data_IF_064247316507
#
_entry.id   IF_064247316507
#
_cell.length_a   1.000
_cell.length_b   1.000
_cell.length_c   1.000
_cell.angle_alpha   90.00
_cell.angle_beta   90.00
_cell.angle_gamma   90.00
#
_symmetry.space_group_name_H-M   'P 1'
#
loop_
_entity.id
_entity.type
_entity.pdbx_description
1 polymer ?
#
# COMPACT_ATOMS: atom_id res chain seq x y z
N UNK A 1 13.64 6.81 2.09
CA UNK A 1 12.82 8.03 2.03
C UNK A 1 11.42 7.49 1.96
N UNK A 2 10.41 8.19 1.34
CA UNK A 2 9.51 8.04 1.04
C UNK A 2 8.31 7.65 2.34
N UNK A 3 8.33 8.12 3.38
CA UNK A 3 7.14 8.29 4.44
C UNK A 3 6.87 9.32 4.74
N UNK A 4 5.65 9.36 5.12
CA UNK A 4 4.55 10.38 5.41
C UNK A 4 4.91 10.60 6.74
N UNK A 5 4.60 9.67 7.64
CA UNK A 5 4.48 10.26 9.01
C UNK A 5 4.90 8.79 9.90
N UNK A 6 6.16 8.37 10.19
CA UNK A 6 6.18 6.97 10.71
C UNK A 6 5.55 7.09 12.33
N UNK A 7 4.53 6.29 12.83
CA UNK A 7 3.93 6.43 13.88
C UNK A 7 5.26 5.46 14.93
N UNK A 8 5.47 4.46 14.32
CA UNK A 8 6.33 3.21 15.02
C UNK A 8 7.59 2.72 14.16
N UNK A 9 8.47 2.54 15.03
CA UNK A 9 9.92 2.37 14.72
C UNK A 9 10.19 0.88 15.80
N UNK A 10 10.84 -0.07 15.11
CA UNK A 10 11.44 -0.86 15.83
C UNK A 10 12.69 -1.91 15.17
N UNK A 11 13.96 -2.08 15.83
CA UNK A 11 14.66 -2.86 15.01
C UNK A 11 14.77 -4.25 16.24
N UNK A 12 14.82 -5.03 14.69
CA UNK A 12 15.45 -6.36 15.33
C UNK A 12 17.16 -6.21 15.28
N UNK A 13 17.82 -6.42 16.72
CA UNK A 13 18.87 -6.39 17.27
C UNK A 13 19.53 -8.13 16.41
N UNK A 14 18.64 -9.03 16.15
CA UNK A 14 19.59 -9.88 15.56
C UNK A 14 19.48 -10.28 14.20
N UNK A 15 18.69 -9.57 13.35
CA UNK A 15 18.02 -9.46 12.20
C UNK A 15 18.66 -8.48 11.29
N UNK A 16 18.41 -7.46 12.24
CA UNK A 16 19.29 -5.76 11.59
C UNK A 16 17.72 -5.26 11.02
N UNK A 17 16.67 -5.83 11.08
CA UNK A 17 15.85 -5.31 10.29
C UNK A 17 15.36 -4.01 10.84
N UNK A 18 14.85 -2.77 10.27
CA UNK A 18 13.76 -2.09 10.79
C UNK A 18 12.55 -2.38 10.60
N UNK A 19 11.62 -2.41 11.44
CA UNK A 19 10.17 -2.22 10.95
C UNK A 19 9.68 -0.98 11.40
N UNK A 20 9.05 -0.46 10.16
CA UNK A 20 8.46 1.08 10.50
C UNK A 20 7.01 0.84 10.21
N UNK A 21 6.07 1.29 11.11
CA UNK A 21 4.82 1.69 9.95
C UNK A 21 4.44 3.04 10.51
N UNK A 22 3.54 3.80 9.29
CA UNK A 22 3.01 5.10 9.13
C UNK A 22 1.43 5.42 8.68
N UNK A 23 1.21 6.15 9.09
CA UNK A 23 0.03 6.78 8.70
C UNK A 23 -0.19 7.03 7.55
N UNK A 24 -0.66 7.49 6.32
CA UNK A 24 -0.95 7.95 5.21
C UNK A 24 -1.81 9.44 5.59
N UNK A 25 -2.06 9.93 3.86
CA UNK A 25 -2.81 11.10 3.95
C UNK A 25 -4.07 11.01 4.80
N UNK A 26 -4.53 12.68 4.95
CA UNK A 26 -5.69 12.56 5.11
C UNK A 26 -6.87 12.35 4.17
N UNK A 27 -6.87 11.31 3.46
CA UNK A 27 -7.53 11.35 2.21
C UNK A 27 -8.74 10.32 2.61
N UNK A 28 -9.94 10.28 2.89
CA UNK A 28 -10.80 9.24 3.76
C UNK A 28 -11.34 8.52 2.34
N UNK A 29 -11.46 9.14 1.23
CA UNK A 29 -12.36 7.97 0.16
C UNK A 29 -11.15 8.53 -1.29
N UNK A 30 -11.37 7.53 -2.18
CA UNK A 30 -10.58 7.53 -3.40
C UNK A 30 -11.07 8.33 -4.43
N UNK A 31 -10.64 9.41 -5.37
CA UNK A 31 -10.81 10.37 -5.74
C UNK A 31 -9.80 9.99 -7.10
N UNK A 32 -11.24 10.10 -8.36
CA UNK A 32 -10.85 10.06 -9.77
C UNK A 32 -9.71 11.10 -10.17
N UNK A 33 -10.25 12.15 -9.73
CA UNK A 33 -9.25 13.19 -9.79
C UNK A 33 -8.07 13.07 -9.03
N UNK A 34 -7.93 12.90 -7.84
CA UNK A 34 -6.74 13.04 -7.13
C UNK A 34 -5.99 11.86 -6.90
N UNK A 35 -6.34 10.73 -7.03
CA UNK A 35 -5.53 9.65 -6.75
C UNK A 35 -6.49 8.91 -5.69
N UNK A 36 -5.54 7.49 -5.04
CA UNK A 36 -6.16 6.95 -4.12
C UNK A 36 -6.87 7.36 -2.58
N UNK A 37 -7.64 6.71 -2.35
CA UNK A 37 -7.95 7.08 -0.04
C UNK A 37 -6.23 6.63 0.38
N UNK A 38 -6.95 6.75 1.58
CA UNK A 38 -5.39 6.72 2.56
C UNK A 38 -4.94 5.76 2.47
N UNK A 39 -3.82 5.31 3.02
CA UNK A 39 -3.30 4.32 3.43
C UNK A 39 -2.27 4.41 4.75
N UNK A 40 -2.85 3.59 5.66
CA UNK A 40 -1.87 3.18 6.70
C UNK A 40 -0.76 1.97 6.66
N UNK A 41 0.61 1.85 6.63
CA UNK A 41 1.64 1.42 5.85
C UNK A 41 2.26 0.63 7.19
N UNK A 42 2.86 -0.72 6.65
CA UNK A 42 3.50 -1.05 8.21
C UNK A 42 4.65 -1.70 6.85
N UNK A 43 5.93 -1.94 7.26
CA UNK A 43 6.96 -2.14 6.54
C UNK A 43 8.11 -3.01 7.24
N UNK A 44 8.61 -4.25 6.63
CA UNK A 44 10.31 -4.77 7.20
C UNK A 44 11.05 -4.18 5.85
N UNK A 45 11.80 -2.87 6.57
CA UNK A 45 12.89 -2.71 5.72
C UNK A 45 14.32 -3.27 6.11
N UNK A 46 14.93 -4.21 5.17
CA UNK A 46 16.32 -5.18 4.90
C UNK A 46 17.03 -4.20 3.82
N UNK A 47 16.53 -3.14 3.79
CA UNK A 47 17.48 -2.15 3.11
C UNK A 47 17.30 -0.65 2.65
N UNK A 48 17.81 0.21 1.89
CA UNK A 48 17.89 1.81 1.88
C UNK A 48 16.50 1.65 0.67
N UNK A 49 15.44 2.46 0.47
CA UNK A 49 14.33 2.06 -0.43
C UNK A 49 13.25 3.73 -0.35
N UNK A 50 12.70 3.72 -1.79
CA UNK A 50 11.92 4.64 -1.50
C UNK A 50 10.19 4.31 -1.57
N UNK A 51 9.71 4.54 -0.19
CA UNK A 51 8.40 4.12 0.09
C UNK A 51 7.04 4.89 -0.08
N UNK A 52 7.43 5.64 -1.22
CA UNK A 52 6.91 6.10 -2.35
C UNK A 52 6.07 7.66 -2.05
N UNK A 53 6.02 7.51 -0.74
CA UNK A 53 5.29 9.33 -0.35
C UNK A 53 6.32 10.19 -0.37
N UNK A 54 5.91 11.84 -1.39
CA UNK A 54 4.37 11.75 -1.71
C UNK A 54 3.60 11.50 -3.31
N UNK A 55 4.33 10.41 -3.92
CA UNK A 55 4.29 10.43 -5.28
C UNK A 55 3.17 9.48 -5.55
N UNK A 56 3.12 8.24 -4.43
CA UNK A 56 2.65 6.61 -5.25
C UNK A 56 2.44 6.02 -3.54
N UNK A 57 1.64 5.37 -3.43
CA UNK A 57 1.55 4.69 -1.94
C UNK A 57 0.97 3.09 -2.17
N UNK A 58 0.96 2.65 -1.07
CA UNK A 58 0.72 1.06 -1.39
C UNK A 58 1.57 0.32 -2.14
N UNK A 59 0.92 -0.48 -3.15
CA UNK A 59 0.86 -1.30 -3.94
C UNK A 59 1.52 -0.65 -5.36
N UNK A 60 1.97 0.88 -5.18
CA UNK A 60 2.88 1.31 -6.27
C UNK A 60 0.91 2.45 -7.04
N UNK A 61 0.62 3.19 -6.44
CA UNK A 61 -1.09 3.68 -6.42
C UNK A 61 -0.55 5.11 -6.85
N UNK A 62 -0.36 5.25 -7.63
CA UNK A 62 -0.41 6.98 -8.37
C UNK A 62 -1.23 7.82 -7.78
N UNK A 63 -0.81 8.70 -6.71
CA UNK A 63 -1.35 10.03 -6.91
C UNK A 63 -1.13 11.17 -7.89
N UNK A 64 -2.34 12.04 -8.26
CA UNK A 64 -1.61 13.20 -9.59
C UNK A 64 -0.82 14.47 -8.83
N UNK A 65 -0.07 14.86 -9.77
CA UNK A 65 0.68 15.87 -9.87
C UNK A 65 -0.31 17.37 -9.32
N UNK A 66 0.49 17.59 -7.86
CA UNK A 66 -0.09 19.35 -7.66
C UNK A 66 0.72 20.42 -7.85
N UNK A 67 1.98 19.85 -8.81
CA UNK A 67 2.96 21.09 -8.77
C UNK A 67 1.92 22.79 -8.59
N UNK A 68 2.98 23.51 -8.47
CA UNK A 68 2.62 25.04 -8.27
C UNK A 68 3.27 25.33 -9.92
N UNK A 69 2.39 26.24 -10.50
CA UNK A 69 1.53 27.98 -9.73
C UNK A 69 0.45 27.13 -8.99
N UNK A 70 -0.49 26.54 -9.68
CA UNK A 70 -1.80 25.98 -9.26
C UNK A 70 -1.93 24.86 -9.10
N UNK A 71 -1.94 24.63 -7.59
CA UNK A 71 -2.17 22.95 -6.96
C UNK A 71 -3.53 22.57 -7.29
N UNK A 72 -4.54 23.61 -7.52
CA UNK A 72 -5.96 23.41 -7.81
C UNK A 72 -5.98 22.64 -8.93
N UNK A 73 -5.33 23.20 -9.92
CA UNK A 73 -5.42 22.07 -11.64
C UNK A 73 -4.52 20.47 -11.55
N UNK A 74 -5.47 19.63 -11.54
CA UNK A 74 -4.78 18.32 -11.81
C UNK A 74 -3.93 18.31 -12.86
N UNK A 75 -2.46 18.21 -12.73
CA UNK A 75 -1.46 17.52 -13.62
C UNK A 75 -1.85 16.36 -14.31
N UNK A 76 -0.41 16.06 -14.84
CA UNK A 76 -0.12 14.18 -14.89
C UNK A 76 -0.22 13.23 -13.36
N UNK A 77 -0.38 11.97 -13.91
CA UNK A 77 -0.54 10.64 -12.52
C UNK A 77 1.14 10.46 -12.62
N UNK A 78 1.72 10.99 -11.08
CA UNK A 78 3.15 10.11 -11.03
C UNK A 78 3.41 9.18 -11.52
N UNK A 79 4.54 8.73 -12.23
CA UNK A 79 4.91 7.35 -12.20
C UNK A 79 6.02 6.66 -11.53
N UNK A 80 5.64 5.94 -10.67
CA UNK A 80 5.82 4.64 -9.65
C UNK A 80 7.14 4.42 -9.77
N UNK A 81 7.61 3.77 -10.60
CA UNK A 81 8.93 3.45 -11.34
C UNK A 81 9.97 4.45 -11.86
N UNK A 82 9.72 5.63 -11.82
CA UNK A 82 10.72 6.49 -12.22
C UNK A 82 9.97 8.23 -11.27
N UNK A 83 9.67 7.98 -10.60
CA UNK A 83 9.54 9.45 -9.47
C UNK A 83 10.49 10.63 -9.34
N UNK A 84 9.83 11.54 -9.80
CA UNK A 84 10.42 12.97 -9.76
C UNK A 84 9.74 14.22 -9.09
N UNK A 85 10.88 14.90 -8.66
CA UNK A 85 10.80 16.07 -7.19
C UNK A 85 11.00 17.10 -8.42
N UNK A 86 10.51 17.49 -8.84
CA UNK A 86 10.46 18.85 -9.35
C UNK A 86 10.00 20.28 -8.62
N UNK A 87 9.77 20.00 -7.18
CA UNK A 87 9.60 21.01 -6.40
C UNK A 87 10.13 22.05 -6.12
N UNK A 88 10.35 23.40 -6.83
CA UNK A 88 11.40 24.52 -7.13
C UNK A 88 11.93 24.62 -5.46
N UNK A 89 11.95 24.05 -4.60
CA UNK A 89 12.52 23.81 -3.07
C UNK A 89 13.42 22.72 -3.22
N UNK A 90 13.64 21.79 -4.17
CA UNK A 90 14.25 20.90 -3.81
C UNK A 90 15.70 20.79 -4.63
N UNK A 91 16.82 20.74 -3.47
CA UNK A 91 18.13 20.87 -3.54
C UNK A 91 18.73 19.55 -3.96
N UNK A 92 17.70 18.44 -3.15
CA UNK A 92 18.31 17.08 -3.82
C UNK A 92 18.43 16.34 -5.47
N UNK A 93 18.17 14.93 -5.52
CA UNK A 93 17.69 14.22 -6.37
C UNK A 93 16.63 14.79 -7.35
N UNK A 94 16.65 14.67 -8.07
CA UNK A 94 15.69 15.12 -8.95
C UNK A 94 14.82 14.10 -9.05
N UNK A 95 15.70 12.71 -9.99
CA UNK A 95 15.09 11.05 -10.24
C UNK A 95 15.36 10.80 -9.37
N UNK A 96 14.17 10.35 -8.85
CA UNK A 96 14.16 9.27 -7.83
C UNK A 96 14.10 7.88 -7.78
N UNK A 97 15.04 7.13 -6.71
CA UNK A 97 14.49 5.78 -7.21
C UNK A 97 13.37 5.04 -7.36
N UNK A 98 13.08 3.86 -7.90
CA UNK A 98 11.90 3.50 -7.96
C UNK A 98 11.26 3.17 -6.90
N UNK A 99 9.90 3.08 -6.40
CA UNK A 99 9.35 2.89 -5.47
C UNK A 99 9.27 1.57 -5.02
N UNK A 100 9.85 1.39 -3.41
CA UNK A 100 9.74 -0.26 -2.90
C UNK A 100 8.23 -0.64 -2.74
N UNK A 101 7.86 -1.41 -2.72
CA UNK A 101 6.67 -2.03 -2.47
C UNK A 101 6.85 -1.98 -0.55
N UNK A 102 5.55 -1.99 0.24
CA UNK A 102 5.81 -1.96 1.65
C UNK A 102 5.05 -3.56 1.77
N UNK A 103 5.48 -4.10 3.20
CA UNK A 103 5.13 -5.16 3.69
C UNK A 103 3.36 -4.99 3.77
N UNK A 104 3.16 -4.39 4.25
CA UNK A 104 1.37 -4.41 4.25
C UNK A 104 1.04 -2.91 4.06
N UNK A 105 0.37 -2.60 3.70
CA UNK A 105 -0.47 -1.58 3.60
C UNK A 105 -2.38 -1.80 3.39
N UNK A 106 -3.16 -1.17 3.90
CA UNK A 106 -4.59 -0.61 4.00
C UNK A 106 -5.18 0.33 3.93
N UNK A 107 -6.01 0.41 3.22
CA UNK A 107 -6.94 1.73 3.50
C UNK A 107 -8.27 1.63 5.12
N UNK A 108 -7.69 2.13 6.18
CA UNK A 108 -8.82 2.26 7.23
C UNK A 108 -10.18 2.80 6.94
N UNK A 109 -10.72 3.63 6.09
CA UNK A 109 -11.66 3.90 5.68
C UNK A 109 -12.12 3.24 4.61
N UNK A 110 -12.07 2.03 4.26
CA UNK A 110 -12.12 1.20 3.07
C UNK A 110 -11.71 2.05 1.66
N UNK A 111 -11.97 2.14 0.13
CA UNK A 111 -11.75 2.54 -0.88
C UNK A 111 -9.96 2.24 -1.57
N UNK A 112 -9.71 1.60 -1.06
CA UNK A 112 -8.78 0.91 -1.73
C UNK A 112 -8.41 0.26 -3.17
N UNK A 113 -7.85 0.59 -3.77
CA UNK A 113 -8.58 -0.12 -5.13
C UNK A 113 -8.24 -1.25 -5.09
N UNK A 114 -8.48 -2.03 -5.26
CA UNK A 114 -8.69 -3.39 -5.65
C UNK A 114 -8.29 -3.85 -7.19
N UNK A 115 -6.77 -4.00 -7.51
CA UNK A 115 -6.05 -4.41 -8.76
C UNK A 115 -7.23 -4.98 -9.50
N UNK A 116 -7.35 -4.74 -10.58
CA UNK A 116 -8.40 -5.22 -11.59
C UNK A 116 -8.77 -6.29 -11.79
N UNK A 117 -9.71 -7.50 -11.51
CA UNK A 117 -10.41 -8.82 -11.56
C UNK A 117 -9.16 -9.59 -10.38
N UNK A 118 -9.35 -9.72 -9.23
CA UNK A 118 -9.69 -10.63 -8.09
C UNK A 118 -10.21 -10.64 -7.04
N UNK A 119 -10.88 -11.29 -6.48
CA UNK A 119 -11.91 -10.73 -5.06
C UNK A 119 -11.02 -11.19 -3.96
N UNK A 120 -10.83 -10.19 -3.39
CA UNK A 120 -10.39 -10.44 -1.61
C UNK A 120 -8.89 -11.37 -1.96
N UNK A 121 -7.67 -11.00 -1.51
CA UNK A 121 -6.46 -11.30 -0.27
C UNK A 121 -6.06 -10.26 0.52
N UNK A 122 -6.82 -10.17 1.50
CA UNK A 122 -5.79 -9.67 2.73
C UNK A 122 -5.20 -10.52 3.22
N UNK A 123 -3.97 -10.57 3.37
CA UNK A 123 -3.11 -11.50 3.89
C UNK A 123 -3.82 -11.91 5.63
N UNK A 124 -5.02 -12.42 6.01
CA UNK A 124 -5.46 -13.01 6.74
C UNK A 124 -5.13 -14.40 7.16
N UNK A 125 -3.82 -14.58 7.50
CA UNK A 125 -3.71 -16.16 7.91
C UNK A 125 -4.55 -16.94 8.07
N UNK A 126 -4.55 -17.94 6.86
CA UNK A 126 -5.39 -19.09 6.69
C UNK A 126 -4.83 -19.99 7.23
N UNK A 127 -4.37 -19.87 8.84
CA UNK A 127 -4.63 -21.07 9.70
C UNK A 127 -5.15 -22.07 8.92
N UNK A 128 -4.84 -23.16 7.97
CA UNK A 128 -5.71 -24.46 8.10
C UNK A 128 -6.18 -25.28 9.23
N UNK A 129 -7.18 -24.85 10.04
CA UNK A 129 -7.88 -25.77 10.69
C UNK A 129 -8.16 -27.29 10.10
N UNK A 130 -7.84 -28.45 10.43
CA UNK A 130 -7.99 -29.49 10.23
C UNK A 130 -9.71 -30.03 10.46
N UNK A 131 -10.74 -30.25 10.20
CA UNK A 131 -11.91 -29.96 10.06
C UNK A 131 -12.35 -31.97 10.50
N UNK A 132 -12.28 -32.24 11.69
CA UNK A 132 -12.87 -33.30 12.30
C UNK A 132 -13.65 -33.34 13.36
N UNK A 133 -14.81 -33.70 12.86
CA UNK A 133 -16.21 -33.86 13.13
C UNK A 133 -17.52 -33.57 12.16
N UNK A 134 -18.09 -34.66 11.97
CA UNK A 134 -18.35 -35.81 12.00
C UNK A 134 -18.83 -37.01 11.56
N UNK A 135 -18.81 -37.84 11.99
CA UNK A 135 -19.11 -39.37 11.51
C UNK A 135 -20.14 -39.80 11.14
N UNK A 136 -20.69 -40.63 9.66
CA UNK A 136 -21.84 -41.39 9.89
C UNK A 136 -22.92 -40.77 9.56
N UNK A 137 -23.76 -41.58 8.52
CA UNK A 137 -23.49 -42.90 7.99
C UNK A 137 -24.67 -43.19 6.48
N UNK A 138 -24.50 -43.79 6.22
CA UNK A 138 -24.76 -44.68 4.67
C UNK A 138 -25.96 -44.62 4.12
N UNK A 139 -26.86 -44.20 3.25
CA UNK A 139 -27.33 -45.40 2.60
C UNK A 139 -28.27 -44.39 1.17
N UNK A 140 -28.97 -45.14 0.59
CA UNK A 140 -29.05 -45.16 -1.18
C UNK A 140 -30.49 -44.80 -1.58
N UNK A 141 -31.03 -44.18 -2.68
CA UNK A 141 -31.91 -44.96 -3.61
C UNK A 141 -32.09 -44.00 -4.63
N UNK A 142 -32.08 -44.00 -6.31
CA UNK A 142 -32.68 -43.73 -7.39
C UNK A 142 -33.84 -42.63 -6.96
N UNK A 143 -34.22 -42.09 -8.09
CA UNK A 143 -35.66 -41.38 -8.54
C UNK A 143 -35.91 -42.07 -10.01
N UNK A 144 -37.38 -42.56 -10.91
CA UNK A 144 -37.30 -42.32 -11.95
C UNK A 144 -37.10 -41.16 -12.91
#
# INVERSE_FOLDING_TARGET
MGVRNPARIFVDQKTDILYAGWVGPDAGEPSTTWGPAKYDTFAAITKAGNHGWPFCMGNKQPYRDRNLPDPSKPLGWYDCDHPKNESPNNDGLVNLPPITANTIWYSPQGGAPTTRGTRTASPATRRRRPSTCCRGSRAAARPP
#
